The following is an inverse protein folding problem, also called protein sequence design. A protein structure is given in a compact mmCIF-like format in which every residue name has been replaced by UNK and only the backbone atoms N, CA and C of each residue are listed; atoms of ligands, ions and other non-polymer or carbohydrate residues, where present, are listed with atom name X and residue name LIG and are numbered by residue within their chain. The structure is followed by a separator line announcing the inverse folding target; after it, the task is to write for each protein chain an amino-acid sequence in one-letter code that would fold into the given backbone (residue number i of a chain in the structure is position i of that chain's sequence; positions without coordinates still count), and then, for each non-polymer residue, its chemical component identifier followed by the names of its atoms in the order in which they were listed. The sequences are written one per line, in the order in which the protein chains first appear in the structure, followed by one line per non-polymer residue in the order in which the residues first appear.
data_IF_906719782228
#
_entry.id   IF_906719782228
#
_cell.length_a   1.000
_cell.length_b   1.000
_cell.length_c   1.000
_cell.angle_alpha   90.00
_cell.angle_beta   90.00
_cell.angle_gamma   90.00
#
_symmetry.space_group_name_H-M   'P 1'
#
loop_
_entity.id
_entity.type
_entity.pdbx_description
1 polymer ?
#
# COMPACT_ATOMS: atom_id res chain seq x y z
N UNK A 1 18.97 7.82 -5.04
CA UNK A 1 18.03 6.84 -4.65
C UNK A 1 17.06 7.14 -4.95
N UNK A 2 16.24 6.02 -5.72
CA UNK A 2 14.90 6.16 -6.45
C UNK A 2 14.14 6.31 -5.99
N UNK A 3 12.64 6.93 -5.96
CA UNK A 3 11.74 7.26 -5.42
C UNK A 3 11.18 5.91 -6.24
N UNK A 4 10.52 4.85 -5.61
CA UNK A 4 9.70 3.89 -6.64
C UNK A 4 8.31 4.35 -5.96
N UNK A 5 7.80 5.25 -6.83
CA UNK A 5 6.21 5.25 -7.02
C UNK A 5 5.80 4.15 -7.20
N UNK A 6 4.70 3.92 -5.73
CA UNK A 6 4.29 2.54 -5.50
C UNK A 6 3.47 2.59 -6.91
N UNK A 7 3.61 0.90 -7.62
CA UNK A 7 2.37 1.00 -8.32
C UNK A 7 1.18 0.74 -8.14
N UNK A 8 -0.02 1.36 -8.79
CA UNK A 8 -0.98 0.66 -7.59
C UNK A 8 -1.39 -0.73 -8.05
N UNK A 9 -1.34 -0.56 -9.19
CA UNK A 9 -1.48 -2.52 -9.21
C UNK A 9 -0.60 -3.66 -8.58
N UNK A 10 0.39 -3.07 -7.62
CA UNK A 10 1.29 -4.08 -7.01
C UNK A 10 0.42 -4.22 -4.99
N UNK A 11 -0.41 -3.06 -5.05
CA UNK A 11 -0.81 -2.72 -4.07
C UNK A 11 -2.27 -3.59 -4.03
N UNK A 12 -3.01 -3.04 -5.47
CA UNK A 12 -4.61 -3.83 -5.58
C UNK A 12 -4.03 -5.69 -5.36
N UNK A 13 -3.51 -5.81 -5.91
CA UNK A 13 -2.69 -7.21 -6.49
C UNK A 13 -2.48 -7.90 -4.73
N UNK A 14 -1.87 -7.21 -3.86
CA UNK A 14 -1.70 -7.49 -2.32
C UNK A 14 -2.69 -7.42 -1.75
N UNK A 15 -3.80 -7.00 -1.63
CA UNK A 15 -5.07 -6.85 -1.16
C UNK A 15 -5.72 -8.35 -1.61
N UNK A 16 -5.92 -8.59 -3.17
CA UNK A 16 -6.42 -9.23 -3.89
C UNK A 16 -5.85 -10.57 -3.14
N UNK A 17 -4.58 -10.84 -2.91
CA UNK A 17 -4.01 -12.09 -2.43
C UNK A 17 -4.37 -11.93 -0.84
N UNK A 18 -4.90 -11.04 0.15
CA UNK A 18 -4.88 -10.49 2.05
C UNK A 18 -6.26 -11.50 1.78
N UNK A 19 -7.26 -11.33 0.99
CA UNK A 19 -8.62 -11.41 0.51
C UNK A 19 -9.30 -12.90 0.12
N UNK A 20 -8.31 -13.41 -0.18
CA UNK A 20 -8.36 -14.96 -0.17
C UNK A 20 -8.53 -16.28 0.85
N UNK A 21 -9.09 -17.02 0.59
CA UNK A 21 -9.40 -17.86 2.04
C UNK A 21 -7.93 -19.05 2.15
N UNK A 22 -7.39 -19.26 1.37
CA UNK A 22 -5.78 -19.54 1.73
C UNK A 22 -4.83 -18.55 1.15
N UNK A 23 -4.72 -17.53 1.67
CA UNK A 23 -3.32 -16.38 1.25
C UNK A 23 -1.93 -16.90 1.54
N UNK A 24 -1.08 -16.86 0.49
CA UNK A 24 0.00 -17.34 0.02
C UNK A 24 1.04 -16.15 0.81
N UNK A 25 1.15 -16.49 1.83
CA UNK A 25 2.19 -15.66 3.07
C UNK A 25 3.51 -15.38 1.88
N UNK A 26 3.92 -15.96 1.24
CA UNK A 26 5.25 -15.79 0.64
C UNK A 26 5.38 -14.54 -0.10
N UNK A 27 4.39 -14.98 -1.40
CA UNK A 27 3.47 -13.46 -2.12
C UNK A 27 3.98 -12.26 -1.32
N UNK A 28 2.49 -12.46 -0.24
CA UNK A 28 2.40 -11.16 0.98
C UNK A 28 3.53 -10.51 1.08
N UNK A 29 4.66 -11.36 1.80
CA UNK A 29 5.68 -11.09 2.11
C UNK A 29 6.46 -10.54 1.29
N UNK A 30 6.79 -10.63 -0.22
CA UNK A 30 7.40 -10.69 -1.37
C UNK A 30 6.77 -8.95 -1.96
N UNK A 31 5.35 -8.70 -1.74
CA UNK A 31 5.09 -8.08 -2.20
C UNK A 31 4.89 -6.88 -1.13
N UNK A 32 4.65 -7.02 0.17
CA UNK A 32 5.02 -5.90 1.17
C UNK A 32 6.30 -5.49 1.01
N UNK A 33 7.46 -6.24 1.01
CA UNK A 33 8.77 -5.83 0.98
C UNK A 33 9.03 -5.11 0.09
N UNK A 34 8.91 -5.22 -1.83
CA UNK A 34 8.94 -4.69 -2.65
C UNK A 34 7.94 -3.03 -2.63
N UNK A 35 7.02 -2.86 -1.74
CA UNK A 35 6.38 -1.92 -1.55
C UNK A 35 7.14 -0.70 -0.10
N UNK A 36 8.05 -1.44 0.72
CA UNK A 36 8.51 -1.13 1.43
C UNK A 36 7.50 -0.89 2.57
N UNK A 37 6.84 -2.17 3.11
CA UNK A 37 5.61 -2.33 4.04
C UNK A 37 6.52 -2.82 5.27
N UNK A 38 6.28 -2.53 6.26
CA UNK A 38 6.59 -3.47 7.01
C UNK A 38 5.37 -4.80 7.40
N UNK A 39 6.45 -6.61 7.47
CA UNK A 39 6.06 -7.37 7.82
C UNK A 39 5.26 -7.39 8.60
N UNK A 40 3.70 -8.13 9.03
CA UNK A 40 3.41 -8.74 10.21
C UNK A 40 3.00 -9.86 9.63
N UNK A 41 3.07 -11.39 10.69
CA UNK A 41 2.07 -12.30 10.65
C UNK A 41 0.71 -12.37 10.99
N UNK A 42 -0.06 -11.47 11.70
CA UNK A 42 -1.35 -11.03 11.69
C UNK A 42 -1.69 -10.40 10.23
N UNK A 43 -2.76 -11.02 9.87
CA UNK A 43 -3.36 -10.69 8.64
C UNK A 43 -4.56 -9.55 8.88
N UNK A 44 -4.77 -8.82 9.86
CA UNK A 44 -5.38 -7.96 10.21
C UNK A 44 -4.12 -6.65 10.16
N UNK A 45 -3.13 -6.61 10.87
CA UNK A 45 -2.23 -5.65 10.56
C UNK A 45 -1.74 -5.34 9.31
N UNK A 46 -1.12 -6.85 8.24
CA UNK A 46 -1.26 -7.01 7.24
C UNK A 46 -2.27 -5.99 6.14
N UNK A 47 -3.25 -6.31 6.34
CA UNK A 47 -4.12 -5.35 5.59
C UNK A 47 -4.62 -4.09 6.32
N UNK A 48 -4.35 -3.72 7.09
CA UNK A 48 -4.22 -2.65 7.86
C UNK A 48 -3.22 -1.45 7.33
N UNK A 49 -2.20 -2.24 7.19
CA UNK A 49 -0.95 -1.76 6.22
C UNK A 49 -1.02 -0.89 4.94
N UNK A 50 -1.68 -2.20 4.08
CA UNK A 50 -1.73 -2.14 2.84
C UNK A 50 -3.00 -0.96 2.39
N UNK A 51 -4.03 -0.80 3.09
CA UNK A 51 -4.95 0.09 3.05
C UNK A 51 -4.51 1.67 3.30
N UNK A 52 -3.47 1.93 4.70
CA UNK A 52 -3.12 2.97 4.46
C UNK A 52 -2.21 3.27 3.52
N UNK A 53 -1.68 2.71 3.34
CA UNK A 53 -0.29 2.96 2.29
C UNK A 53 -1.10 3.41 0.82
N UNK A 54 -2.86 2.67 0.45
CA UNK A 54 -3.28 3.20 -0.67
C UNK A 54 -3.94 4.59 -0.37
N UNK A 55 -4.24 4.87 0.87
CA UNK A 55 -4.79 6.05 1.34
C UNK A 55 -3.56 7.38 1.07
N UNK A 56 -2.50 7.03 1.32
CA UNK A 56 -1.44 7.53 1.46
C UNK A 56 -0.96 8.24 -0.14
N UNK A 57 -1.19 6.83 -0.90
CA UNK A 57 -0.70 6.93 -2.00
C UNK A 57 -2.27 8.46 -3.09
N UNK A 58 -2.98 7.99 -2.58
CA UNK A 58 -3.99 8.28 -3.28
C UNK A 58 -4.19 9.71 -2.91
N UNK A 59 -3.72 10.37 -1.57
CA UNK A 59 -3.67 12.02 -1.21
C UNK A 59 -3.09 12.59 -1.96
N UNK A 60 -1.67 12.15 -2.98
CA UNK A 60 -1.04 13.46 -3.78
C UNK A 60 -1.37 13.48 -5.03
N UNK A 61 -2.36 14.25 -5.25
CA UNK A 61 -2.25 15.55 -4.85
C UNK A 61 -3.52 16.27 -4.87
N UNK A 62 -3.83 16.50 -3.91
CA UNK A 62 -5.05 17.74 -3.14
C UNK A 62 -4.64 18.89 -2.46
N UNK A 63 -3.54 18.96 -1.74
CA UNK A 63 -3.14 19.64 -0.69
C UNK A 63 -1.86 21.28 -1.71
N UNK A 64 -2.36 21.48 -3.10
CA UNK A 64 -2.01 22.49 -3.90
C UNK A 64 -2.53 23.04 -4.21
N UNK A 65 -3.63 23.92 -3.83
CA UNK A 65 -4.75 25.12 -4.48
C UNK A 65 -5.53 25.63 -3.52
N UNK A 66 -5.32 26.08 -1.67
CA UNK A 66 -5.70 26.63 -0.90
C UNK A 66 -4.86 27.16 -0.42
N UNK A 67 -3.86 27.83 -1.32
CA UNK A 67 -2.74 29.03 -0.93
C UNK A 67 -2.43 30.34 -1.19
N UNK A 68 -3.35 30.34 -2.22
CA UNK A 68 -3.54 31.85 -3.05
C UNK A 68 -4.80 31.91 -3.81
N UNK A 69 -5.35 32.85 -2.82
CA UNK A 69 -6.71 33.92 -2.82
C UNK A 69 -6.47 34.76 -1.69
N UNK A 70 -6.09 35.87 -1.67
CA UNK A 70 -6.41 36.70 -0.27
C UNK A 70 -5.58 37.12 0.66
#
# INVERSE_FOLDING_TARGET
MKQTSLAPDELARLVDELMKDEPDQKLIRSLMGKQGLPYSKDPITQMSTVLQSMDQNAAAPAKMKESNLT
#
